data_IF_398674201197
#
_entry.id   IF_398674201197
#
_cell.length_a   1.000
_cell.length_b   1.000
_cell.length_c   1.000
_cell.angle_alpha   90.00
_cell.angle_beta   90.00
_cell.angle_gamma   90.00
#
_symmetry.space_group_name_H-M   'P 1'
#
loop_
_entity.id
_entity.type
_entity.pdbx_description
1 polymer ?
#
# COMPACT_ATOMS: atom_id res chain seq x y z
N UNK A 1 28.17 2.72 31.02
CA UNK A 1 26.97 1.35 31.84
C UNK A 1 26.04 2.85 32.03
N UNK A 2 24.94 3.09 31.00
CA UNK A 2 23.86 3.08 29.93
C UNK A 2 22.73 3.26 30.59
N UNK A 3 22.46 4.05 30.61
CA UNK A 3 20.93 4.77 30.89
C UNK A 3 19.80 4.23 30.46
N UNK A 4 20.08 3.45 29.37
CA UNK A 4 19.20 2.65 28.61
C UNK A 4 18.92 1.30 29.38
N UNK A 5 19.92 0.71 30.05
CA UNK A 5 19.25 -0.52 31.13
C UNK A 5 18.22 -0.91 31.43
N UNK A 6 18.07 0.39 32.50
CA UNK A 6 16.95 0.35 33.68
C UNK A 6 15.44 0.55 32.28
N UNK A 7 15.72 1.10 31.50
CA UNK A 7 14.65 1.58 30.17
C UNK A 7 13.95 0.58 29.97
N UNK A 8 15.21 -0.32 29.21
CA UNK A 8 14.73 -1.80 28.47
C UNK A 8 14.55 -2.49 29.30
N UNK A 9 14.07 -3.06 30.81
CA UNK A 9 14.03 -3.65 31.56
C UNK A 9 12.59 -3.72 31.72
N UNK A 10 12.24 -2.52 31.86
CA UNK A 10 10.77 -1.68 31.87
C UNK A 10 10.23 -2.32 30.49
N UNK A 11 10.17 -2.01 29.63
CA UNK A 11 10.11 -2.20 28.22
C UNK A 11 9.91 -3.85 27.98
N UNK A 12 10.86 -4.69 28.34
CA UNK A 12 10.13 -5.70 28.27
C UNK A 12 9.61 -6.60 29.25
N UNK A 13 9.63 -6.13 30.93
CA UNK A 13 8.72 -6.33 31.60
C UNK A 13 7.20 -5.78 30.97
N UNK A 14 6.81 -4.41 30.20
CA UNK A 14 5.91 -4.45 29.30
C UNK A 14 5.31 -5.49 28.72
N UNK A 15 5.82 -5.45 27.60
CA UNK A 15 5.97 -6.47 26.57
C UNK A 15 5.50 -7.86 27.33
N UNK A 16 6.20 -8.32 28.10
CA UNK A 16 6.20 -9.93 28.78
C UNK A 16 4.40 -9.69 29.96
N UNK A 17 3.64 -8.18 29.96
CA UNK A 17 2.93 -8.95 30.45
C UNK A 17 1.44 -8.72 30.01
N UNK A 18 1.76 -8.66 28.52
CA UNK A 18 0.45 -9.06 27.34
C UNK A 18 0.07 -9.83 27.45
N UNK A 19 -1.22 -10.14 27.50
CA UNK A 19 -1.72 -11.48 27.68
C UNK A 19 -1.48 -12.31 26.18
N UNK A 20 -1.33 -13.56 26.19
CA UNK A 20 -0.98 -14.62 25.29
C UNK A 20 -2.26 -14.66 24.62
N UNK A 21 -3.40 -14.14 24.22
CA UNK A 21 -4.02 -14.23 23.72
C UNK A 21 -4.69 -12.89 22.84
N UNK A 22 -3.92 -11.38 23.24
CA UNK A 22 -3.74 -10.35 23.08
C UNK A 22 -2.10 -10.04 21.73
N UNK A 23 -1.37 -10.45 22.60
CA UNK A 23 -0.07 -10.51 22.09
C UNK A 23 -0.13 -10.71 20.49
N UNK A 24 -0.38 -11.80 19.53
CA UNK A 24 -0.30 -10.81 17.97
C UNK A 24 -1.12 -10.37 17.85
N UNK A 25 -2.19 -9.31 17.95
CA UNK A 25 -2.58 -8.20 17.37
C UNK A 25 -1.50 -7.07 17.48
N UNK A 26 -1.13 -7.08 19.09
CA UNK A 26 -0.58 -6.12 19.81
C UNK A 26 1.01 -5.87 18.86
N UNK A 27 1.76 -7.11 18.09
CA UNK A 27 3.04 -7.31 17.43
C UNK A 27 2.37 -6.90 16.03
N UNK A 28 1.40 -7.18 15.68
CA UNK A 28 1.21 -7.06 14.01
C UNK A 28 0.88 -5.32 14.10
N UNK A 29 0.08 -4.71 15.37
CA UNK A 29 -0.10 -3.59 15.21
C UNK A 29 1.49 -2.97 15.01
N UNK A 30 1.98 -3.11 15.78
CA UNK A 30 3.95 -2.94 16.15
C UNK A 30 4.75 -2.74 14.97
N UNK A 31 4.04 -3.54 14.39
CA UNK A 31 5.16 -3.98 13.10
C UNK A 31 4.68 -2.95 11.89
N UNK A 32 3.21 -2.78 12.23
CA UNK A 32 2.68 -1.87 11.09
C UNK A 32 3.19 -0.39 11.31
N UNK A 33 3.33 0.32 12.86
CA UNK A 33 3.53 1.39 12.71
C UNK A 33 5.13 1.48 13.25
N UNK A 34 5.79 0.92 13.00
CA UNK A 34 7.62 0.98 13.07
C UNK A 34 8.25 0.25 12.11
N UNK A 35 7.25 -0.26 11.10
CA UNK A 35 8.31 -1.06 9.82
C UNK A 35 9.17 0.44 8.91
N UNK A 36 8.55 1.27 8.81
CA UNK A 36 8.64 2.35 8.10
C UNK A 36 9.60 3.32 8.73
N UNK A 37 9.55 4.36 8.53
CA UNK A 37 10.74 5.51 9.29
C UNK A 37 9.43 5.89 10.30
N UNK A 38 10.57 6.39 11.29
CA UNK A 38 10.37 6.75 13.10
C UNK A 38 9.18 8.43 12.81
N UNK A 39 8.13 7.85 13.50
CA UNK A 39 6.88 8.75 13.96
C UNK A 39 6.44 8.82 15.39
N UNK A 40 6.25 9.62 15.58
CA UNK A 40 5.53 10.29 17.15
C UNK A 40 3.75 10.40 16.92
N UNK A 41 3.40 10.09 15.29
CA UNK A 41 2.37 9.47 15.53
C UNK A 41 1.39 10.69 15.29
N UNK A 42 2.03 11.39 14.37
CA UNK A 42 0.99 12.66 13.68
C UNK A 42 0.18 11.75 12.29
N UNK A 43 1.04 10.64 12.25
CA UNK A 43 -0.25 10.18 10.82
C UNK A 43 -0.36 8.81 11.35
N UNK A 44 -0.45 7.99 12.44
CA UNK A 44 -1.31 6.82 13.04
C UNK A 44 -2.72 7.30 12.75
N UNK A 45 -3.41 7.48 11.53
CA UNK A 45 -4.84 7.29 11.84
C UNK A 45 -5.66 5.89 12.48
N UNK A 46 -6.26 5.98 13.14
CA UNK A 46 -6.74 5.07 14.20
C UNK A 46 -7.84 3.99 13.19
N UNK A 47 -8.81 4.69 12.52
CA UNK A 47 -9.72 4.36 11.55
C UNK A 47 -8.92 3.07 10.68
N UNK A 48 -7.56 3.87 9.87
CA UNK A 48 -6.57 3.10 8.64
C UNK A 48 -6.67 1.63 9.37
N UNK A 49 -5.94 2.32 10.17
CA UNK A 49 -4.82 1.61 11.11
C UNK A 49 -6.00 -0.17 11.47
N UNK A 50 -7.01 -0.07 12.12
CA UNK A 50 -7.75 -0.82 12.56
C UNK A 50 -8.38 -1.30 11.66
N UNK A 51 -9.01 -0.47 10.38
CA UNK A 51 -9.70 -1.32 8.99
C UNK A 51 -8.58 -1.70 8.29
N UNK A 52 -7.28 -1.65 8.45
CA UNK A 52 -6.52 -2.41 7.80
C UNK A 52 -5.96 -3.46 8.34
N UNK A 53 -5.47 -3.90 9.38
CA UNK A 53 -5.28 -4.78 10.29
C UNK A 53 -6.43 -5.54 10.59
N UNK A 54 -7.69 -4.62 10.57
CA UNK A 54 -8.64 -5.82 10.97
C UNK A 54 -8.66 -6.23 12.77
N UNK A 55 -8.61 -4.86 13.14
CA UNK A 55 -8.90 -4.31 14.75
C UNK A 55 -9.92 -4.37 14.97
N UNK A 56 -11.27 -4.89 15.90
CA UNK A 56 -11.99 -4.58 16.71
C UNK A 56 -12.54 -3.29 17.49
N UNK A 57 -12.96 -2.40 17.50
CA UNK A 57 -12.61 -1.22 18.30
C UNK A 57 -12.34 -1.80 20.16
N UNK A 58 -12.94 -2.66 20.25
CA UNK A 58 -12.65 -3.17 21.67
C UNK A 58 -11.38 -3.91 21.94
N UNK A 59 -11.02 -4.36 21.04
CA UNK A 59 -9.27 -5.28 20.95
C UNK A 59 -8.35 -3.63 20.82
N UNK A 60 -9.02 -2.53 20.09
CA UNK A 60 -7.54 -2.38 19.78
C UNK A 60 -7.63 -1.17 21.16
N UNK A 61 -8.76 -0.71 21.54
CA UNK A 61 -8.62 -0.23 22.90
C UNK A 61 -7.99 -0.86 23.82
N UNK A 62 -8.56 -2.35 23.84
CA UNK A 62 -7.30 -3.02 24.51
C UNK A 62 -6.64 -2.86 24.69
N UNK A 63 -5.34 -3.22 23.11
CA UNK A 63 -3.90 -2.84 22.97
C UNK A 63 -3.38 -1.34 24.02
N UNK A 64 -4.20 -0.08 23.47
CA UNK A 64 -3.48 0.29 24.25
C UNK A 64 -3.56 0.96 25.42
N UNK A 65 -4.56 0.24 26.15
CA UNK A 65 -4.77 0.32 27.44
C UNK A 65 -3.47 -0.21 28.10
N UNK A 66 -3.05 -1.97 27.53
CA UNK A 66 -2.20 -2.68 27.76
C UNK A 66 -0.39 -1.80 28.06
N UNK A 67 -0.26 -1.32 26.59
CA UNK A 67 0.91 -0.22 25.86
C UNK A 67 0.24 1.19 26.75
N UNK A 68 -0.63 1.75 27.65
CA UNK A 68 -0.80 3.01 27.91
C UNK A 68 0.46 3.45 28.59
N UNK A 69 1.31 3.08 28.84
CA UNK A 69 3.15 3.39 29.09
C UNK A 69 3.74 4.04 28.18
N UNK A 70 3.30 3.80 26.90
CA UNK A 70 3.87 4.19 25.54
C UNK A 70 3.24 4.65 24.58
N UNK A 71 2.34 4.25 24.73
CA UNK A 71 0.77 4.63 23.07
C UNK A 71 -0.29 5.52 23.95
N UNK A 72 -0.48 6.42 23.58
CA UNK A 72 -2.08 7.56 23.90
C UNK A 72 -2.92 6.97 22.66
N UNK A 73 -4.13 6.66 23.24
CA UNK A 73 -5.29 6.97 21.98
C UNK A 73 -5.38 8.23 22.42
N UNK A 74 -5.21 9.02 21.28
CA UNK A 74 -6.40 10.68 21.40
C UNK A 74 -7.36 10.49 20.37
N UNK A 75 -8.26 10.45 21.49
CA UNK A 75 -10.03 10.82 21.06
C UNK A 75 -10.25 11.79 20.33
N UNK A 76 -10.09 12.47 19.05
CA UNK A 76 -10.87 13.37 18.31
C UNK A 76 -11.60 13.19 17.46
N UNK A 77 -12.85 13.40 18.39
CA UNK A 77 -14.25 12.74 17.03
C UNK A 77 -14.61 14.19 16.40
N UNK A 78 -14.01 13.55 14.55
CA UNK A 78 -14.21 14.32 13.94
C UNK A 78 -15.19 14.05 12.90
N UNK A 79 -16.00 15.60 13.25
CA UNK A 79 -17.41 15.49 12.13
C UNK A 79 -17.11 15.58 11.06
N UNK A 80 -17.34 14.73 10.11
CA UNK A 80 -17.38 14.83 8.73
C UNK A 80 -17.92 16.19 7.82
N UNK A 81 -17.56 17.43 7.75
CA UNK A 81 -17.98 18.27 6.45
C UNK A 81 -18.94 17.81 5.16
N UNK A 82 -19.73 17.34 4.99
CA UNK A 82 -20.32 16.61 4.58
C UNK A 82 -21.06 17.51 3.47
N UNK A 83 -21.05 18.67 3.21
CA UNK A 83 -21.72 20.22 2.97
C UNK A 83 -21.43 19.35 1.25
N UNK A 84 -22.42 19.46 0.30
CA UNK A 84 -22.37 18.83 -0.91
C UNK A 84 -22.11 18.12 -1.60
N UNK A 85 -22.14 16.76 -0.89
CA UNK A 85 -22.22 15.47 -0.68
C UNK A 85 -23.28 14.94 -0.28
N UNK A 86 -23.85 13.90 -0.72
CA UNK A 86 -25.02 12.74 -0.28
C UNK A 86 -24.01 11.90 0.01
N UNK A 87 -24.51 11.51 2.10
CA UNK A 87 -24.09 10.77 2.60
C UNK A 87 -24.66 9.63 2.77
N UNK A 88 -26.32 9.20 2.36
CA UNK A 88 -26.48 7.96 2.07
C UNK A 88 -26.17 7.50 0.57
N UNK A 89 -25.36 7.98 -0.29
CA UNK A 89 -24.95 6.90 -1.48
C UNK A 89 -23.28 6.75 -0.98
N UNK A 90 -23.06 5.98 -2.02
CA UNK A 90 -21.85 5.40 -2.07
C UNK A 90 -20.53 6.31 -2.51
N UNK A 91 -19.64 6.47 -2.41
CA UNK A 91 -18.28 7.77 -2.51
C UNK A 91 -17.82 7.65 -4.21
N UNK A 92 -17.85 6.43 -4.53
CA UNK A 92 -17.75 6.31 -5.83
C UNK A 92 -18.70 5.93 -7.17
N UNK A 93 -20.41 6.32 -6.45
CA UNK A 93 -21.38 6.61 -7.35
C UNK A 93 -21.42 7.78 -7.67
N UNK A 94 -20.66 9.22 -6.94
CA UNK A 94 -20.60 10.43 -6.95
C UNK A 94 -19.71 11.34 -7.51
N UNK A 95 -19.75 12.13 -8.04
CA UNK A 95 -19.17 12.76 -8.81
C UNK A 95 -18.84 14.10 -7.70
N UNK A 96 -17.80 13.62 -6.93
CA UNK A 96 -17.35 14.25 -6.19
C UNK A 96 -16.08 15.11 -6.46
N UNK A 97 -15.91 16.70 -6.97
CA UNK A 97 -14.69 17.19 -6.77
C UNK A 97 -13.68 17.50 -6.39
N UNK A 98 -12.34 17.17 -6.81
CA UNK A 98 -11.10 17.32 -6.42
C UNK A 98 -10.90 17.70 -4.78
N UNK A 99 -10.97 18.65 -5.06
CA UNK A 99 -11.23 19.40 -3.54
C UNK A 99 -11.79 18.84 -2.53
N UNK A 100 -13.35 18.61 -2.67
CA UNK A 100 -13.92 17.27 -1.76
C UNK A 100 -13.14 16.40 -1.52
N UNK A 101 -12.83 15.84 -2.25
CA UNK A 101 -11.85 14.62 -2.26
C UNK A 101 -10.52 14.76 -1.74
N UNK A 102 -10.00 15.64 -1.59
CA UNK A 102 -9.08 16.12 -0.78
C UNK A 102 -9.22 16.36 1.02
N UNK A 103 -10.47 16.75 0.83
CA UNK A 103 -11.03 17.09 1.48
C UNK A 103 -11.16 15.61 2.95
N UNK A 104 -12.03 15.24 2.10
CA UNK A 104 -12.65 13.87 3.02
C UNK A 104 -11.33 13.00 2.95
N UNK A 105 -10.59 12.92 2.32
CA UNK A 105 -8.88 12.17 2.72
C UNK A 105 -8.30 12.74 4.04
N UNK A 106 -8.20 14.00 4.07
CA UNK A 106 -8.00 14.54 5.36
C UNK A 106 -9.02 14.26 6.34
N UNK A 107 -9.96 14.59 6.85
CA UNK A 107 -11.44 14.28 7.18
C UNK A 107 -10.97 13.07 7.77
N UNK A 108 -11.05 11.58 7.12
CA UNK A 108 -10.46 10.42 7.05
C UNK A 108 -9.60 10.14 8.46
N UNK A 109 -9.07 10.54 7.71
CA UNK A 109 -7.59 10.96 9.00
C UNK A 109 -7.79 10.70 10.16
N UNK A 110 -8.93 11.45 10.56
CA UNK A 110 -8.85 12.12 12.19
C UNK A 110 -10.09 11.67 12.45
N UNK A 111 -10.85 10.94 11.90
CA UNK A 111 -12.49 10.75 11.90
C UNK A 111 -12.43 10.28 13.86
N UNK A 112 -11.44 9.23 13.75
CA UNK A 112 -11.70 8.08 15.57
C UNK A 112 -10.52 8.68 16.02
N UNK A 113 -9.48 9.50 16.07
CA UNK A 113 -8.37 9.89 16.81
C UNK A 113 -7.34 9.47 16.08
N UNK A 114 -6.24 9.73 16.56
CA UNK A 114 -4.50 9.26 16.25
C UNK A 114 -4.25 8.15 17.35
N UNK A 115 -3.53 8.16 17.15
CA UNK A 115 -2.09 7.37 17.85
C UNK A 115 -1.10 7.48 18.18
N UNK A 116 -0.45 8.03 19.41
CA UNK A 116 0.57 8.59 19.85
C UNK A 116 1.56 7.92 20.38
N UNK A 117 2.76 7.82 20.05
CA UNK A 117 4.18 7.84 20.82
C UNK A 117 4.55 8.73 21.94
N UNK A 118 4.47 7.85 23.07
CA UNK A 118 5.28 8.94 24.53
C UNK A 118 6.92 9.19 24.22
N UNK A 119 7.67 7.94 23.47
CA UNK A 119 8.83 7.96 23.98
C UNK A 119 9.50 7.24 23.09
N UNK A 120 10.08 7.74 21.91
CA UNK A 120 11.55 7.47 20.70
C UNK A 120 12.07 5.98 21.37
N UNK A 121 12.23 6.16 22.56
CA UNK A 121 13.09 5.12 23.15
C UNK A 121 12.64 3.58 23.31
N UNK A 122 11.18 3.75 23.35
CA UNK A 122 10.37 2.21 22.84
C UNK A 122 10.59 1.70 21.40
N UNK A 123 10.40 2.74 20.23
CA UNK A 123 10.81 2.63 18.88
C UNK A 123 11.99 1.81 18.98
N UNK A 124 13.47 2.52 19.58
CA UNK A 124 14.58 2.27 19.18
C UNK A 124 15.09 1.44 20.29
N UNK A 125 14.02 0.64 21.15
CA UNK A 125 13.74 -0.44 21.37
C UNK A 125 13.56 -1.91 20.95
N UNK A 126 12.14 -1.40 19.98
CA UNK A 126 12.17 -2.67 19.09
C UNK A 126 12.40 -2.84 18.45
N UNK A 127 12.88 -1.82 17.25
CA UNK A 127 13.68 -2.33 16.33
C UNK A 127 15.36 -2.59 16.62
N UNK A 128 15.56 -3.24 17.84
CA UNK A 128 16.67 -3.51 17.92
C UNK A 128 16.93 -5.03 18.76
N UNK A 129 17.20 -5.45 17.58
CA UNK A 129 16.95 -7.06 18.05
C UNK A 129 17.69 -7.43 19.63
N UNK A 130 19.09 -7.00 19.70
CA UNK A 130 19.97 -7.00 20.95
C UNK A 130 18.73 -6.67 22.37
N UNK A 131 17.93 -5.81 21.65
CA UNK A 131 17.85 -5.16 23.56
C UNK A 131 16.23 -5.51 23.62
N UNK A 132 15.53 -5.99 22.26
CA UNK A 132 14.30 -6.39 22.52
C UNK A 132 13.77 -8.00 22.06
N UNK A 133 14.84 -8.55 22.12
CA UNK A 133 15.06 -9.89 21.68
C UNK A 133 13.69 -10.52 20.61
N UNK A 134 12.88 -11.90 21.22
CA UNK A 134 11.47 -12.03 20.95
C UNK A 134 10.51 -10.90 20.21
N UNK A 135 10.50 -9.91 21.26
CA UNK A 135 9.68 -8.48 21.13
C UNK A 135 10.16 -7.56 19.42
N UNK A 136 11.17 -8.00 19.08
CA UNK A 136 12.00 -7.29 17.83
C UNK A 136 11.14 -7.14 16.50
N UNK A 137 10.50 -5.87 16.35
CA UNK A 137 9.59 -6.13 15.20
C UNK A 137 10.16 -6.21 13.88
N UNK A 138 11.26 -6.40 14.06
CA UNK A 138 12.21 -6.56 12.59
C UNK A 138 12.48 -8.35 12.70
N UNK A 139 12.56 -8.81 13.82
CA UNK A 139 12.29 -10.03 13.94
C UNK A 139 11.77 -10.70 12.26
N UNK A 140 12.39 -12.03 11.84
CA UNK A 140 11.63 -12.97 10.69
C UNK A 140 10.89 -13.40 10.65
N UNK A 141 10.74 -14.07 11.71
CA UNK A 141 9.69 -14.62 12.28
C UNK A 141 7.79 -14.07 12.49
N UNK A 142 8.27 -12.81 13.26
CA UNK A 142 7.42 -12.04 13.50
C UNK A 142 7.05 -11.14 12.19
N UNK A 143 7.78 -10.51 11.19
CA UNK A 143 7.34 -9.84 9.91
C UNK A 143 6.58 -10.82 9.14
N UNK A 144 7.14 -12.34 8.83
CA UNK A 144 6.09 -13.32 8.83
C UNK A 144 5.01 -13.43 9.00
N UNK A 145 4.80 -13.48 10.36
CA UNK A 145 3.24 -13.86 10.78
C UNK A 145 2.84 -11.72 10.50
N UNK A 146 2.99 -11.27 10.56
CA UNK A 146 2.90 -9.93 9.96
C UNK A 146 1.93 -9.89 8.36
N UNK A 147 3.23 -10.59 7.58
CA UNK A 147 2.69 -10.51 6.50
C UNK A 147 1.58 -11.46 5.88
N UNK A 148 1.77 -12.71 6.37
CA UNK A 148 0.82 -13.66 6.53
C UNK A 148 -0.95 -12.39 7.17
N UNK A 149 -0.89 -11.91 7.61
CA UNK A 149 -1.97 -11.56 8.01
C UNK A 149 -2.14 -10.29 7.47
N UNK A 150 -1.40 -9.62 6.45
CA UNK A 150 -1.58 -8.89 5.66
C UNK A 150 -2.30 -9.51 4.15
N UNK A 151 -1.86 -10.85 3.93
CA UNK A 151 -2.68 -11.43 3.28
C UNK A 151 -3.89 -11.82 3.00
N UNK A 152 -4.27 -12.53 4.19
CA UNK A 152 -5.30 -12.71 4.52
C UNK A 152 -6.82 -11.74 4.82
N UNK A 153 -6.13 -10.08 5.49
CA UNK A 153 -6.79 -9.35 5.00
C UNK A 153 -7.43 -9.01 3.75
N UNK A 154 -6.10 -9.09 3.04
CA UNK A 154 -6.07 -8.76 1.57
C UNK A 154 -7.45 -9.86 0.84
N UNK A 155 -7.34 -11.18 1.00
CA UNK A 155 -8.12 -11.69 0.70
C UNK A 155 -9.53 -11.42 1.52
N UNK A 156 -10.20 -11.68 2.15
CA UNK A 156 -10.53 -11.01 2.57
C UNK A 156 -11.83 -9.83 1.93
N UNK A 157 -11.00 -8.53 2.05
CA UNK A 157 -11.35 -7.25 1.02
C UNK A 157 -11.54 -7.73 -0.64
N UNK A 158 -10.52 -8.60 -0.89
CA UNK A 158 -10.92 -8.86 -2.19
C UNK A 158 -12.11 -9.62 -2.44
N UNK A 159 -12.31 -10.87 -1.73
CA UNK A 159 -13.66 -11.56 -1.68
C UNK A 159 -15.14 -10.63 -1.41
N UNK A 160 -14.78 -9.62 -0.75
CA UNK A 160 -15.85 -9.12 -0.26
C UNK A 160 -16.33 -7.72 -1.01
N UNK A 161 -15.23 -7.65 -1.94
CA UNK A 161 -15.75 -6.48 -3.13
C UNK A 161 -15.28 -6.89 -4.70
N UNK A 162 -16.60 -6.64 -5.20
CA UNK A 162 -16.89 -6.53 -6.55
C UNK A 162 -16.05 -5.58 -7.38
N UNK A 163 -15.77 -5.85 -9.07
CA UNK A 163 -15.37 -4.91 -10.18
C UNK A 163 -16.63 -4.74 -10.87
N UNK A 164 -17.75 -3.53 -10.47
CA UNK A 164 -18.11 -3.07 -11.20
C UNK A 164 -18.18 -2.16 -12.88
N UNK A 165 -18.09 -2.94 -13.80
CA UNK A 165 -17.90 -2.07 -15.35
C UNK A 165 -18.87 -2.31 -16.11
N UNK A 166 -19.88 -2.16 -16.02
CA UNK A 166 -21.38 -1.83 -16.58
C UNK A 166 -20.88 -0.95 -18.15
N UNK A 167 -21.15 -2.42 -19.14
CA UNK A 167 -20.79 -1.49 -20.57
C UNK A 167 -21.72 0.04 -20.66
N UNK A 168 -22.92 0.49 -19.79
CA UNK A 168 -23.69 1.60 -20.44
C UNK A 168 -22.83 3.01 -19.10
N UNK A 169 -21.82 2.54 -18.04
CA UNK A 169 -21.28 3.55 -17.26
C UNK A 169 -19.45 3.37 -17.75
N UNK A 170 -19.26 4.68 -17.80
CA UNK A 170 -17.47 5.38 -18.12
C UNK A 170 -17.01 5.46 -16.68
N UNK A 171 -17.82 4.75 -15.53
CA UNK A 171 -17.39 4.51 -14.43
C UNK A 171 -17.01 3.23 -13.17
N UNK A 172 -15.68 2.86 -13.35
CA UNK A 172 -14.99 1.94 -13.16
C UNK A 172 -15.38 1.98 -11.36
N UNK A 173 -16.01 1.14 -10.66
CA UNK A 173 -16.18 0.72 -9.74
C UNK A 173 -15.83 0.15 -8.51
N UNK A 174 -15.33 -0.33 -7.15
CA UNK A 174 -15.36 -1.60 -6.49
C UNK A 174 -16.83 -1.41 -5.59
N UNK A 175 -17.38 -2.21 -5.95
CA UNK A 175 -18.66 -2.62 -5.12
C UNK A 175 -19.29 -3.81 -3.93
N UNK A 176 -19.72 -3.19 -2.72
CA UNK A 176 -19.72 -4.63 -1.80
C UNK A 176 -19.76 -5.56 -2.53
N UNK A 177 -19.85 -7.05 -2.68
CA UNK A 177 -20.17 -7.90 -3.29
C UNK A 177 -20.94 -8.99 -2.13
N UNK A 178 -22.40 -9.58 -2.76
CA UNK A 178 -23.67 -9.62 -2.69
C UNK A 178 -23.39 -10.86 -0.78
N UNK A 179 -23.98 -10.03 0.49
CA UNK A 179 -24.06 -11.10 1.44
C UNK A 179 -22.63 -10.78 2.20
N UNK A 180 -21.65 -9.86 1.84
CA UNK A 180 -20.68 -9.35 2.39
C UNK A 180 -20.99 -7.59 2.84
N UNK A 181 -21.53 -7.78 4.18
CA UNK A 181 -21.08 -6.79 5.25
C UNK A 181 -20.15 -6.02 5.92
N UNK A 182 -19.09 -6.85 6.56
CA UNK A 182 -18.21 -6.90 7.63
C UNK A 182 -17.14 -6.85 6.97
N UNK A 183 -16.37 -5.97 5.83
CA UNK A 183 -15.25 -5.68 5.67
C UNK A 183 -14.72 -4.65 6.72
N UNK A 184 -15.11 -3.48 7.13
CA UNK A 184 -14.68 -2.82 8.22
C UNK A 184 -15.14 -3.58 9.59
N UNK A 185 -13.92 -3.52 10.53
CA UNK A 185 -13.55 -3.26 12.02
C UNK A 185 -14.23 -2.18 12.32
N UNK A 186 -14.02 -1.14 11.95
CA UNK A 186 -14.36 -0.07 12.35
C UNK A 186 -15.36 0.71 12.09
N UNK A 187 -16.69 0.21 11.32
CA UNK A 187 -17.57 1.05 10.41
C UNK A 187 -18.07 2.34 10.88
N UNK A 188 -18.11 3.39 10.03
CA UNK A 188 -18.75 4.64 10.29
C UNK A 188 -20.65 4.62 10.29
N UNK A 189 -21.32 5.13 11.12
CA UNK A 189 -22.50 5.12 10.80
C UNK A 189 -22.96 6.11 8.78
N UNK A 190 -22.51 6.50 7.99
CA UNK A 190 -22.56 7.14 7.02
C UNK A 190 -22.28 6.37 5.78
N UNK A 191 -22.54 5.86 5.20
CA UNK A 191 -22.42 4.71 3.94
C UNK A 191 -21.62 5.44 2.85
N UNK A 192 -21.51 6.84 2.64
CA UNK A 192 -20.76 7.24 2.25
C UNK A 192 -19.26 7.43 2.67
N UNK A 193 -19.32 7.53 3.89
CA UNK A 193 -17.72 7.45 4.60
C UNK A 193 -17.03 5.82 4.72
N UNK A 194 -18.12 4.61 4.75
CA UNK A 194 -18.06 3.50 5.25
C UNK A 194 -17.46 2.99 3.36
N UNK A 195 -17.75 3.37 2.42
CA UNK A 195 -16.92 3.00 1.11
C UNK A 195 -15.92 4.04 0.99
N UNK A 196 -15.72 5.05 1.48
CA UNK A 196 -14.53 5.55 1.40
C UNK A 196 -13.52 5.02 1.83
N UNK A 197 -13.74 4.79 3.22
CA UNK A 197 -12.96 3.92 4.25
C UNK A 197 -11.88 2.30 3.40
N UNK A 198 -13.39 1.29 2.96
CA UNK A 198 -13.18 0.67 2.00
C UNK A 198 -11.82 0.53 0.82
N UNK A 199 -12.43 1.47 0.28
CA UNK A 199 -11.34 1.73 -0.60
C UNK A 199 -10.03 2.17 -0.24
N UNK A 200 -9.72 3.33 1.07
CA UNK A 200 -8.48 3.64 1.63
C UNK A 200 -7.91 2.44 2.23
N UNK A 201 -8.73 1.62 3.17
CA UNK A 201 -7.91 0.41 4.25
C UNK A 201 -7.78 -0.46 3.19
N UNK A 202 -8.36 -0.97 2.00
CA UNK A 202 -7.67 -1.71 0.71
C UNK A 202 -6.55 -1.18 0.25
N UNK A 203 -6.85 -0.11 -0.20
CA UNK A 203 -5.16 0.19 -0.78
C UNK A 203 -4.17 0.43 -0.02
N UNK A 204 -4.28 1.12 1.24
CA UNK A 204 -3.41 0.89 2.10
C UNK A 204 -2.80 -0.52 2.35
N UNK A 205 -3.58 -1.86 2.86
CA UNK A 205 -3.33 -3.60 2.74
C UNK A 205 -2.45 -3.45 1.72
N UNK A 206 -3.07 -3.56 0.48
CA UNK A 206 -2.28 -3.74 -0.78
C UNK A 206 -1.29 -2.84 -0.63
N UNK A 207 -1.03 -1.39 -0.84
CA UNK A 207 0.65 -1.05 -0.48
C UNK A 207 1.59 -1.21 -0.03
N UNK A 208 1.01 -2.11 1.05
CA UNK A 208 2.15 -3.12 2.22
C UNK A 208 2.50 -4.15 1.70
N UNK A 209 1.73 -4.74 0.24
CA UNK A 209 2.64 -5.70 -0.13
C UNK A 209 2.73 -6.11 -1.65
N UNK A 210 2.47 -3.99 -2.28
CA UNK A 210 3.14 -3.83 -3.58
C UNK A 210 4.37 -3.48 -3.54
N UNK A 211 5.12 -3.45 -4.79
CA UNK A 211 6.42 -3.25 -5.12
C UNK A 211 6.61 -1.87 -5.07
N UNK A 212 6.07 -0.65 -4.81
CA UNK A 212 6.44 0.42 -4.62
C UNK A 212 5.71 1.45 -3.04
N UNK A 213 5.45 0.33 -2.44
CA UNK A 213 5.65 0.32 -0.64
C UNK A 213 6.69 0.26 -0.33
N UNK A 214 6.42 0.35 1.59
CA UNK A 214 8.24 0.78 1.83
C UNK A 214 8.20 -1.09 2.61
N UNK A 215 7.02 -1.72 2.45
CA UNK A 215 7.76 -3.10 3.03
C UNK A 215 7.98 -4.11 2.33
N UNK A 216 7.77 -3.83 1.13
CA UNK A 216 8.29 -5.57 0.40
C UNK A 216 10.09 -5.72 0.29
N UNK A 217 10.53 -4.97 0.31
CA UNK A 217 11.87 -4.69 0.17
C UNK A 217 12.32 -6.06 1.59
N UNK A 218 11.52 -5.29 2.63
CA UNK A 218 11.93 -6.10 4.14
C UNK A 218 11.24 -7.39 4.28
N UNK A 219 10.51 -7.80 3.20
CA UNK A 219 9.73 -8.73 3.15
C UNK A 219 10.39 -9.96 2.53
N UNK A 220 10.86 -9.56 1.42
CA UNK A 220 11.58 -10.05 0.62
C UNK A 220 13.07 -10.76 0.81
N UNK A 221 13.60 -9.61 1.54
CA UNK A 221 14.65 -10.19 2.53
C UNK A 221 14.58 -10.98 3.62
N UNK A 222 13.12 -11.10 4.42
CA UNK A 222 13.27 -11.69 5.53
C UNK A 222 11.67 -12.47 5.99
N UNK A 223 11.05 -12.99 4.91
CA UNK A 223 9.96 -14.00 5.04
C UNK A 223 10.54 -14.92 4.21
N UNK A 224 10.35 -16.01 4.94
CA UNK A 224 10.22 -17.60 3.61
C UNK A 224 9.53 -17.43 2.52
N UNK A 225 10.31 -18.16 1.22
CA UNK A 225 10.13 -18.34 0.20
C UNK A 225 8.17 -18.76 0.07
N UNK A 226 8.12 -19.57 0.98
CA UNK A 226 6.80 -20.63 0.71
C UNK A 226 5.84 -19.27 1.34
N UNK A 227 5.87 -18.82 2.41
CA UNK A 227 5.06 -17.24 2.48
C UNK A 227 4.65 -16.63 1.55
N UNK A 228 6.03 -15.50 0.66
CA UNK A 228 6.32 -15.20 -0.27
C UNK A 228 5.19 -15.34 -1.65
N UNK A 229 5.30 -16.70 -1.83
CA UNK A 229 4.77 -17.44 -3.07
C UNK A 229 3.10 -17.13 -3.06
N UNK A 230 2.44 -16.60 -1.96
CA UNK A 230 1.29 -16.20 -1.77
C UNK A 230 0.84 -14.97 -3.06
N UNK A 231 1.83 -13.66 -2.94
CA UNK A 231 2.00 -12.64 -3.40
C UNK A 231 1.50 -12.62 -4.64
N UNK A 232 1.70 -14.49 -5.72
CA UNK A 232 1.05 -14.88 -7.08
C UNK A 232 0.06 -14.87 -6.79
N UNK A 233 -0.65 -15.25 -5.85
CA UNK A 233 -2.36 -15.64 -5.56
C UNK A 233 -2.77 -14.68 -5.73
N UNK A 234 -2.90 -13.11 -5.60
CA UNK A 234 -3.62 -11.98 -5.36
C UNK A 234 -4.14 -11.35 -6.47
N UNK A 235 -5.76 -10.82 -6.13
CA UNK A 235 -6.30 -9.96 -7.38
C UNK A 235 -5.59 -8.43 -7.23
N UNK A 236 -4.50 -8.60 -8.57
CA UNK A 236 -3.99 -7.14 -8.49
C UNK A 236 -5.25 -6.04 -9.50
N UNK A 237 -6.29 -6.22 -9.80
CA UNK A 237 -7.02 -5.33 -10.31
C UNK A 237 -7.39 -4.80 -9.68
N UNK A 238 -8.57 -5.56 -8.34
CA UNK A 238 -9.34 -4.84 -7.37
C UNK A 238 -8.32 -3.67 -6.65
N UNK A 239 -7.25 -3.53 -6.17
CA UNK A 239 -6.05 -2.41 -5.45
C UNK A 239 -6.14 -1.53 -6.55
N UNK A 240 -5.65 -1.88 -7.96
CA UNK A 240 -6.02 -0.99 -9.12
C UNK A 240 -6.34 -0.04 -9.34
N UNK A 241 -7.83 -0.35 -9.04
CA UNK A 241 -9.54 0.26 -9.51
C UNK A 241 -9.38 0.93 -7.93
N UNK A 242 -9.18 0.79 -6.23
CA UNK A 242 -8.95 1.59 -5.21
C UNK A 242 -7.86 2.49 -5.93
N UNK A 243 -6.80 2.11 -5.83
CA UNK A 243 -6.24 3.21 -5.74
C UNK A 243 -6.25 4.47 -7.13
N UNK A 244 -7.03 4.20 -8.27
CA UNK A 244 -7.67 5.05 -9.46
C UNK A 244 -9.25 5.75 -8.02
N UNK A 245 -9.82 5.25 -7.49
CA UNK A 245 -11.02 5.85 -7.20
C UNK A 245 -10.39 6.70 -6.32
N UNK A 246 -9.39 6.14 -5.58
CA UNK A 246 -8.31 7.29 -4.05
C UNK A 246 -7.72 8.47 -4.47
N UNK A 247 -7.74 8.29 -6.20
CA UNK A 247 -7.37 9.68 -6.47
C UNK A 247 -5.69 10.19 -6.09
N UNK A 248 -5.10 9.27 -6.08
CA UNK A 248 -3.43 9.48 -5.05
C UNK A 248 -2.94 11.10 -5.47
N UNK A 249 -2.54 11.81 -4.24
CA UNK A 249 -1.63 12.50 -4.39
C UNK A 249 -0.16 12.35 -3.40
N UNK A 250 1.22 11.80 -3.96
CA UNK A 250 2.13 12.02 -3.43
C UNK A 250 2.90 13.50 -3.58
N UNK A 251 3.46 14.20 -2.95
CA UNK A 251 4.41 15.18 -2.88
C UNK A 251 5.71 14.98 -3.81
N UNK A 252 6.18 15.40 -4.77
CA UNK A 252 7.08 15.06 -5.65
C UNK A 252 6.79 14.09 -6.70
N UNK A 253 5.90 13.40 -6.88
CA UNK A 253 5.57 12.42 -7.89
C UNK A 253 4.21 12.58 -8.59
N UNK A 254 4.68 12.61 -10.07
CA UNK A 254 3.45 13.63 -10.71
C UNK A 254 2.48 12.15 -10.58
N UNK A 255 1.30 12.09 -10.32
CA UNK A 255 0.13 10.76 -10.41
C UNK A 255 -0.35 11.59 -11.30
N UNK A 256 -0.89 10.65 -12.22
CA UNK A 256 -1.75 10.95 -13.29
C UNK A 256 -2.92 9.69 -13.34
N UNK A 257 -4.40 9.50 -13.76
CA UNK A 257 -5.46 8.67 -13.19
C UNK A 257 -6.20 8.91 -14.62
N UNK A 258 -6.20 7.75 -15.30
CA UNK A 258 -7.15 7.30 -16.28
C UNK A 258 -7.84 6.40 -15.72
N UNK A 259 -9.31 6.16 -16.41
CA UNK A 259 -10.43 5.43 -16.48
C UNK A 259 -9.95 4.15 -15.90
N UNK A 260 -8.59 3.62 -16.44
CA UNK A 260 -8.31 2.24 -16.24
C UNK A 260 -6.54 1.89 -16.09
N UNK A 261 -6.05 3.11 -15.71
CA UNK A 261 -4.30 3.32 -15.95
C UNK A 261 -4.28 4.66 -14.44
N UNK A 262 -2.78 3.59 -13.89
CA UNK A 262 -2.15 4.90 -13.20
C UNK A 262 -1.28 5.15 -13.57
N UNK A 263 -0.30 6.36 -13.68
CA UNK A 263 0.78 6.73 -14.12
C UNK A 263 1.57 8.00 -13.26
N UNK A 264 2.79 7.34 -13.34
CA UNK A 264 3.95 7.74 -11.76
C UNK A 264 4.99 8.30 -12.55
N UNK A 265 5.29 9.76 -12.87
CA UNK A 265 6.71 10.13 -12.93
C UNK A 265 7.06 10.62 -11.58
N UNK A 266 8.90 10.33 -11.81
CA UNK A 266 9.72 10.33 -10.69
C UNK A 266 11.27 11.47 -11.42
N UNK A 267 11.37 12.53 -11.13
CA UNK A 267 12.37 13.32 -11.58
C UNK A 267 12.78 14.08 -10.45
N UNK A 268 14.54 14.66 -10.95
CA UNK A 268 15.21 15.30 -9.70
C UNK A 268 15.54 14.52 -8.94
N UNK A 269 15.08 15.36 -7.43
CA UNK A 269 15.54 14.85 -6.07
C UNK A 269 14.93 13.36 -5.64
N UNK A 270 13.37 13.22 -6.01
CA UNK A 270 12.52 12.56 -6.29
C UNK A 270 12.77 10.63 -6.92
N UNK A 271 14.16 10.94 -7.93
CA UNK A 271 14.55 10.17 -9.10
C UNK A 271 16.14 9.60 -8.19
N UNK A 272 17.11 10.57 -7.14
CA UNK A 272 17.76 10.28 -6.76
C UNK A 272 17.98 9.63 -5.99
N UNK A 273 16.69 9.80 -4.80
CA UNK A 273 16.63 8.97 -3.95
C UNK A 273 16.23 7.39 -3.78
N UNK A 274 16.16 7.15 -5.04
CA UNK A 274 15.59 5.52 -5.06
C UNK A 274 16.71 5.13 -5.62
N UNK A 275 17.12 3.78 -4.45
CA UNK A 275 17.85 3.20 -4.57
C UNK A 275 17.56 1.90 -5.86
N UNK A 276 17.95 2.04 -7.11
CA UNK A 276 17.43 1.55 -8.63
C UNK A 276 18.24 -0.07 -8.37
N UNK A 277 19.64 -0.31 -7.61
CA UNK A 277 19.89 -1.55 -7.86
C UNK A 277 18.98 -2.90 -6.68
N UNK A 278 18.75 -2.23 -5.80
CA UNK A 278 17.37 -2.79 -4.56
C UNK A 278 15.92 -3.16 -5.77
N UNK A 279 15.79 -1.96 -6.17
CA UNK A 279 14.61 -2.02 -7.35
C UNK A 279 14.59 -3.35 -8.14
N UNK A 280 15.60 -3.18 -8.97
CA UNK A 280 16.26 -4.35 -9.34
C UNK A 280 16.37 -6.00 -9.25
N UNK A 281 16.13 -5.71 -8.08
CA UNK A 281 17.06 -6.75 -7.11
C UNK A 281 15.26 -7.11 -6.72
N UNK A 282 14.28 -6.61 -6.26
CA UNK A 282 13.58 -6.68 -5.87
C UNK A 282 12.31 -7.73 -7.07
N UNK A 283 12.20 -7.05 -8.40
CA UNK A 283 12.04 -7.38 -9.65
C UNK A 283 12.26 -8.79 -9.84
N UNK A 284 14.11 -9.47 -9.80
CA UNK A 284 14.60 -10.52 -9.79
C UNK A 284 13.72 -11.47 -9.07
N UNK A 285 13.27 -11.15 -7.62
CA UNK A 285 12.73 -12.06 -6.69
C UNK A 285 11.26 -12.14 -7.04
N UNK A 286 10.76 -11.06 -7.34
CA UNK A 286 9.00 -11.16 -7.81
C UNK A 286 9.38 -12.08 -9.53
N UNK A 287 10.32 -11.80 -9.98
CA UNK A 287 9.91 -13.04 -10.76
C UNK A 287 10.40 -14.49 -10.80
N UNK A 288 11.16 -14.63 -9.44
CA UNK A 288 11.16 -15.86 -9.15
C UNK A 288 10.14 -16.63 -8.19
N UNK A 289 9.11 -15.95 -7.69
CA UNK A 289 8.14 -16.02 -7.00
C UNK A 289 7.29 -15.90 -7.99
N UNK A 290 7.23 -16.52 -9.27
CA UNK A 290 6.11 -16.10 -10.82
C UNK A 290 5.21 -15.19 -9.71
N UNK A 291 5.59 -14.02 -8.98
CA UNK A 291 4.56 -12.63 -9.37
C UNK A 291 4.26 -11.85 -10.40
N UNK A 292 5.52 -11.92 -10.84
CA UNK A 292 4.89 -11.03 -12.61
C UNK A 292 6.16 -11.86 -13.53
N UNK A 293 5.39 -11.88 -14.90
CA UNK A 293 5.80 -12.64 -16.19
C UNK A 293 6.08 -11.28 -16.81
N UNK A 294 7.24 -11.90 -17.82
CA UNK A 294 7.32 -10.79 -18.76
C UNK A 294 6.56 -10.53 -20.03
N UNK A 295 5.54 -9.37 -20.12
CA UNK A 295 4.91 -9.56 -20.87
C UNK A 295 5.54 -8.68 -22.56
N UNK A 296 5.11 -9.43 -23.69
CA UNK A 296 5.53 -9.54 -24.69
C UNK A 296 4.29 -9.66 -25.93
N UNK A 297 3.79 -9.15 -26.24
CA UNK A 297 2.57 -9.02 -27.14
C UNK A 297 2.81 -9.29 -28.38
N UNK A 298 4.06 -9.54 -29.15
CA UNK A 298 4.41 -9.65 -30.14
C UNK A 298 5.52 -10.81 -30.33
N UNK A 299 5.79 -11.67 -30.46
CA UNK A 299 7.20 -12.98 -30.43
C UNK A 299 7.79 -12.73 -31.41
N UNK A 300 7.50 -11.80 -32.40
CA UNK A 300 8.38 -11.06 -33.98
C UNK A 300 9.30 -9.98 -33.15
N UNK A 301 8.69 -9.45 -32.21
CA UNK A 301 9.37 -7.94 -32.07
C UNK A 301 10.86 -8.34 -30.92
N UNK A 302 10.45 -9.51 -30.71
CA UNK A 302 11.70 -10.25 -30.04
C UNK A 302 12.92 -9.67 -29.63
N UNK A 303 13.44 -9.32 -31.01
CA UNK A 303 14.71 -9.26 -31.69
C UNK A 303 15.29 -7.82 -31.23
N UNK A 304 14.72 -6.50 -31.38
CA UNK A 304 15.22 -5.50 -31.70
C UNK A 304 15.08 -4.03 -30.68
N UNK A 305 14.26 -5.13 -29.61
CA UNK A 305 13.96 -3.80 -28.48
C UNK A 305 14.40 -3.82 -27.44
N UNK A 306 15.38 -5.26 -26.71
CA UNK A 306 15.83 -5.16 -25.74
C UNK A 306 17.60 -4.56 -25.12
N UNK A 307 17.08 -3.39 -24.39
CA UNK A 307 18.43 -3.11 -23.57
C UNK A 307 18.50 -4.70 -22.20
N UNK A 308 19.61 -5.17 -23.09
CA UNK A 308 19.64 -6.34 -22.05
C UNK A 308 20.20 -6.09 -20.70
N UNK A 309 18.75 -6.10 -19.81
CA UNK A 309 19.41 -6.20 -18.40
C UNK A 309 19.90 -6.83 -17.53
N UNK A 310 20.52 -7.81 -18.15
CA UNK A 310 21.29 -8.98 -16.97
C UNK A 310 22.07 -9.38 -17.57
N UNK A 311 23.52 -8.77 -18.39
CA UNK A 311 24.84 -9.15 -18.70
C UNK A 311 25.26 -8.35 -18.16
N UNK A 312 25.57 -7.17 -17.74
CA UNK A 312 26.27 -6.29 -17.35
C UNK A 312 25.79 -5.27 -16.32
N UNK A 313 25.77 -5.54 -14.88
CA UNK A 313 25.06 -5.30 -14.00
C UNK A 313 26.12 -3.69 -13.91
N UNK A 314 27.24 -3.40 -14.29
CA UNK A 314 28.31 -2.22 -13.77
C UNK A 314 27.84 -1.10 -14.29
N UNK A 315 26.77 -0.61 -15.49
CA UNK A 315 26.62 0.22 -16.19
C UNK A 315 25.17 0.41 -17.21
N UNK A 316 24.23 0.31 -16.48
CA UNK A 316 23.02 0.56 -16.97
C UNK A 316 22.38 2.10 -16.73
N UNK A 317 22.76 2.82 -17.81
CA UNK A 317 21.99 4.08 -18.31
C UNK A 317 20.71 4.26 -17.98
N UNK A 318 20.20 3.07 -18.45
CA UNK A 318 19.01 2.88 -19.00
C UNK A 318 18.29 1.87 -18.79
N UNK A 319 17.56 1.57 -18.01
CA UNK A 319 16.34 0.43 -18.04
C UNK A 319 14.83 0.49 -18.05
N UNK A 320 14.29 -0.59 -18.41
CA UNK A 320 12.81 -0.83 -18.79
C UNK A 320 12.20 -2.23 -18.59
N UNK A 321 10.70 -2.17 -18.32
CA UNK A 321 10.50 -3.62 -17.62
C UNK A 321 9.05 -3.67 -18.08
N UNK A 322 8.51 -4.44 -18.81
CA UNK A 322 7.01 -4.80 -19.32
C UNK A 322 6.81 -6.45 -18.59
N UNK A 323 5.68 -6.21 -17.77
CA UNK A 323 4.98 -6.97 -16.95
C UNK A 323 3.79 -7.38 -17.11
N UNK A 324 3.10 -8.90 -17.07
CA UNK A 324 2.28 -9.35 -16.37
C UNK A 324 2.16 -9.62 -15.21
N UNK A 325 1.73 -8.75 -14.08
CA UNK A 325 1.83 -9.12 -12.76
C UNK A 325 0.29 -9.68 -12.29
N UNK A 326 0.70 -10.38 -11.74
CA UNK A 326 -0.65 -11.83 -10.81
C UNK A 326 -0.52 -12.96 -12.17
N UNK A 327 -1.99 -13.64 -12.30
CA UNK A 327 -2.16 -14.50 -12.57
C UNK A 327 -3.90 -14.54 -13.21
N UNK A 328 -3.42 -15.37 -14.54
CA UNK A 328 -5.07 -15.21 -15.15
C UNK A 328 -5.85 -13.92 -15.63
N UNK A 329 -6.79 -14.14 -14.70
CA UNK A 329 -7.91 -12.85 -14.73
C UNK A 329 -7.87 -11.44 -13.69
N UNK A 330 -7.11 -12.12 -12.55
CA UNK A 330 -6.93 -11.39 -11.82
C UNK A 330 -5.25 -10.48 -11.49
N UNK A 331 -4.81 -10.54 -13.03
CA UNK A 331 -3.46 -10.29 -13.13
C UNK A 331 -3.88 -8.64 -13.91
N UNK A 332 -2.84 -7.63 -13.63
CA UNK A 332 -2.82 -6.07 -14.54
C UNK A 332 -1.27 -6.30 -15.01
N UNK A 333 -1.33 -5.28 -16.22
CA UNK A 333 -0.13 -4.52 -16.89
C UNK A 333 0.30 -3.92 -16.13
N UNK A 334 1.97 -3.98 -16.01
CA UNK A 334 2.65 -3.24 -15.40
C UNK A 334 3.84 -2.88 -15.81
N UNK A 335 4.36 -1.57 -16.38
CA UNK A 335 5.78 -1.09 -16.86
C UNK A 335 6.18 -0.58 -16.40
N UNK A 336 8.08 -0.03 -16.15
CA UNK A 336 8.59 1.05 -15.73
C UNK A 336 9.84 0.63 -16.29
N UNK A 337 10.14 2.04 -16.95
CA UNK A 337 11.47 2.24 -17.08
C UNK A 337 12.07 3.89 -15.89
N UNK A 338 13.92 3.83 -16.56
CA UNK A 338 14.05 4.79 -15.49
C UNK A 338 15.29 5.27 -16.68
N UNK A 339 16.05 6.40 -16.42
CA UNK A 339 17.00 6.94 -17.15
C UNK A 339 18.02 7.61 -16.07
N UNK A 340 19.26 7.07 -16.36
CA UNK A 340 20.13 7.67 -14.95
C UNK A 340 20.85 9.29 -15.45
N UNK A 341 20.82 9.15 -17.03
CA UNK A 341 21.35 10.66 -17.60
C UNK A 341 20.18 11.43 -16.95
N UNK A 342 19.46 11.02 -17.76
CA UNK A 342 18.24 12.17 -17.71
C UNK A 342 17.44 12.31 -16.72
N UNK A 343 17.62 11.41 -15.72
CA UNK A 343 17.70 11.25 -14.03
C UNK A 343 15.65 11.50 -14.20
N UNK A 344 15.07 10.44 -14.39
CA UNK A 344 13.80 10.61 -15.16
C UNK A 344 13.66 8.52 -14.45
N UNK A 345 12.44 8.99 -13.91
CA UNK A 345 11.73 7.31 -14.11
C UNK A 345 10.05 7.59 -14.21
N UNK A 346 9.55 6.49 -15.29
CA UNK A 346 8.30 6.64 -15.60
C UNK A 346 7.50 5.04 -15.45
N UNK A 347 6.68 5.22 -14.12
CA UNK A 347 5.75 3.73 -14.11
C UNK A 347 4.29 4.17 -14.61
N UNK A 348 3.73 2.84 -14.82
CA UNK A 348 2.43 2.86 -15.17
C UNK A 348 1.39 1.78 -14.98
N UNK A 349 0.67 1.33 -14.69
CA UNK A 349 -0.59 0.14 -14.24
C UNK A 349 -1.46 0.39 -15.05
N UNK A 350 -1.95 -0.54 -15.42
CA UNK A 350 -3.06 -0.55 -16.31
C UNK A 350 -3.91 -1.95 -16.33
N UNK A 351 -5.36 -1.97 -15.97
CA UNK A 351 -6.05 -2.94 -16.84
C UNK A 351 -6.21 -3.85 -17.75
N UNK A 352 -6.19 -2.79 -18.86
CA UNK A 352 -6.12 -3.51 -20.29
C UNK A 352 -4.75 -3.19 -20.20
N UNK A 353 -4.43 -4.27 -21.25
CA UNK A 353 -2.82 -4.49 -21.61
C UNK A 353 -2.86 -3.84 -22.94
N UNK A 354 -3.88 -3.80 -24.17
CA UNK A 354 -3.44 -3.34 -25.02
C UNK A 354 -3.85 -2.10 -25.07
N UNK A 355 -4.79 -1.31 -24.30
CA UNK A 355 -4.93 0.03 -24.65
C UNK A 355 -3.81 0.69 -24.13
N UNK A 356 -3.27 -0.26 -22.53
CA UNK A 356 -1.98 0.63 -22.31
C UNK A 356 -0.96 0.42 -22.91
N UNK A 357 -0.70 -0.71 -23.89
CA UNK A 357 0.58 -0.44 -24.50
C UNK A 357 0.28 0.19 -25.75
N UNK A 358 -1.18 0.38 -26.73
CA UNK A 358 -1.32 1.67 -27.35
C UNK A 358 -1.05 2.98 -27.10
N UNK A 359 -1.67 3.68 -25.61
CA UNK A 359 -1.03 4.94 -25.16
C UNK A 359 0.57 5.17 -24.95
N UNK A 360 1.09 3.74 -24.30
CA UNK A 360 2.52 3.71 -24.19
C UNK A 360 3.55 3.97 -25.73
N UNK A 361 2.62 3.41 -26.70
CA UNK A 361 3.42 3.76 -27.87
C UNK A 361 3.10 5.10 -28.74
N UNK A 362 1.50 5.03 -28.63
CA UNK A 362 1.80 6.77 -29.41
C UNK A 362 1.97 7.87 -28.63
N UNK A 363 1.70 7.94 -27.23
CA UNK A 363 1.83 9.02 -26.34
C UNK A 363 2.71 9.11 -24.98
N UNK A 364 3.89 8.50 -25.30
CA UNK A 364 4.95 7.53 -24.10
C UNK A 364 5.74 9.67 -23.83
N UNK A 365 5.82 10.19 -24.23
CA UNK A 365 6.15 11.87 -24.15
C UNK A 365 5.17 12.81 -23.81
N UNK A 366 4.00 12.85 -24.44
CA UNK A 366 2.83 13.06 -24.62
C UNK A 366 1.80 13.55 -23.31
N UNK A 367 2.05 12.13 -22.85
CA UNK A 367 0.78 12.36 -21.65
C UNK A 367 1.80 12.55 -20.46
N UNK A 368 3.05 13.12 -19.79
CA UNK A 368 3.21 13.36 -19.25
C UNK A 368 3.29 15.19 -19.66
N UNK A 369 3.20 16.11 -20.45
CA UNK A 369 2.33 17.63 -20.73
C UNK A 369 1.33 17.88 -20.01
N UNK A 370 1.21 19.02 -19.05
CA UNK A 370 -0.12 19.39 -18.13
C UNK A 370 -1.20 19.33 -18.62
N UNK A 371 -1.73 19.27 -20.25
CA UNK A 371 -3.11 19.07 -21.08
C UNK A 371 -3.18 18.09 -21.79
N UNK A 372 -2.28 17.26 -21.24
CA UNK A 372 -2.36 16.04 -21.82
C UNK A 372 -3.90 14.94 -21.23
N UNK A 373 -4.70 14.70 -22.43
CA UNK A 373 -6.23 13.62 -22.22
C UNK A 373 -5.94 12.66 -22.92
N UNK A 374 -5.95 10.99 -22.63
CA UNK A 374 -6.09 10.17 -23.34
C UNK A 374 -6.80 10.20 -24.73
N UNK A 375 -6.14 10.07 -25.75
CA UNK A 375 -7.01 9.52 -26.61
C UNK A 375 -7.70 8.74 -26.64
N UNK A 376 -8.87 9.13 -27.03
CA UNK A 376 -10.26 8.09 -27.07
C UNK A 376 -9.84 6.81 -28.10
#
# INVERSE_FOLDING_TARGET
>A
MAPFAKLDALYMLLMERIPGDVLPSVQVLLVYMFLDEYDTGDTWNVAVFCNTLGLSETGFKGICHQLSAVLEYRDTPLEFDLKGIDVTRFFYDQDISSRLHMRLTKQSREIYGLIHLHHKSFYDFLINPTRSSTFCVRNPAILEKYFNHLIERHHHFAQGLDICNSDTSAKLSLVPAPGFSDLLSWPHQSELVNSYLHIVSFHNLHYGLELDGPVPPIFLDNVGTRSLQKLAALDYRKPLIARILNGLYRPGVIIRVSHRMVLYRFEGDNFEDVNWDAYLTMVKKLKKLNVIKLYHPNVLSTIISIPRVFSQRRELKKASGRYKMGHGDKAIYWYWEFDMEQKYSHVFFALNFEEAMKVYETEKFKMWKEDWVPSS
#
